data_IF_094739830642
#
_entry.id   IF_094739830642
#
_cell.length_a   1.000
_cell.length_b   1.000
_cell.length_c   1.000
_cell.angle_alpha   90.00
_cell.angle_beta   90.00
_cell.angle_gamma   90.00
#
_symmetry.space_group_name_H-M   'P 1'
#
loop_
_entity.id
_entity.type
_entity.pdbx_description
1 polymer ?
#
# COMPACT_ATOMS: atom_id res chain seq x y z
N UNK A 1 48.44 33.39 -1.28
CA UNK A 1 48.04 32.14 -1.73
C UNK A 1 46.36 32.09 -1.10
N UNK A 2 46.35 31.21 0.25
CA UNK A 2 45.31 30.78 0.94
C UNK A 2 44.70 32.20 1.28
N UNK A 3 45.40 33.06 2.16
CA UNK A 3 44.94 34.27 2.56
C UNK A 3 43.94 35.34 1.55
N UNK A 4 44.82 35.44 0.59
CA UNK A 4 44.46 36.03 -0.50
C UNK A 4 42.83 35.51 -1.18
N UNK A 5 43.13 34.08 -0.98
CA UNK A 5 41.92 33.52 -1.41
C UNK A 5 40.26 34.02 -0.55
N UNK A 6 40.96 33.69 0.57
CA UNK A 6 39.86 34.25 1.50
C UNK A 6 39.28 35.35 1.60
N UNK A 7 40.21 36.42 1.15
CA UNK A 7 39.14 37.86 1.05
C UNK A 7 38.49 37.87 -0.59
N UNK A 8 38.56 36.58 -1.20
CA UNK A 8 37.68 36.92 -2.58
C UNK A 8 36.31 36.02 -2.16
N UNK A 9 36.32 35.71 -0.91
CA UNK A 9 35.53 34.45 -0.09
C UNK A 9 35.09 33.03 -0.67
N UNK A 10 36.26 33.02 -0.91
CA UNK A 10 36.68 31.29 -1.10
C UNK A 10 36.77 31.10 0.29
N UNK A 11 36.64 29.61 0.39
CA UNK A 11 35.96 28.56 0.02
C UNK A 11 34.48 29.23 -0.46
N UNK A 12 34.06 28.95 -1.79
CA UNK A 12 32.92 28.47 -2.23
C UNK A 12 32.82 27.11 -1.85
N UNK A 13 31.85 26.59 -0.69
CA UNK A 13 31.64 25.39 0.11
C UNK A 13 30.76 24.86 -0.86
N UNK A 14 29.97 25.77 -1.82
CA UNK A 14 29.05 24.85 -3.08
C UNK A 14 28.95 25.48 -4.00
N UNK A 15 29.30 24.19 -5.34
CA UNK A 15 29.07 24.98 -7.15
C UNK A 15 27.92 25.26 -6.98
N UNK A 16 27.40 26.19 -7.21
CA UNK A 16 25.76 26.51 -7.71
C UNK A 16 25.80 26.65 -8.92
N UNK A 17 24.55 26.33 -9.53
CA UNK A 17 24.27 26.85 -11.18
C UNK A 17 24.43 28.51 -11.35
N UNK A 18 24.63 28.95 -10.78
CA UNK A 18 25.09 30.54 -11.00
C UNK A 18 26.65 30.38 -11.34
N UNK A 19 27.21 29.47 -10.71
CA UNK A 19 28.79 29.32 -10.81
C UNK A 19 28.92 28.74 -11.90
N UNK A 20 27.99 27.60 -12.84
CA UNK A 20 27.90 26.69 -13.87
C UNK A 20 27.96 27.67 -14.93
N UNK A 21 26.70 28.26 -14.94
CA UNK A 21 26.41 29.25 -16.04
C UNK A 21 27.69 30.47 -16.39
N UNK A 22 28.22 31.40 -14.72
CA UNK A 22 28.92 32.35 -15.30
C UNK A 22 30.44 31.51 -15.27
N UNK A 23 31.42 30.12 -14.95
CA UNK A 23 31.91 29.90 -15.82
C UNK A 23 32.32 29.14 -17.16
N UNK A 24 31.27 29.32 -17.88
CA UNK A 24 30.72 28.61 -18.65
C UNK A 24 31.69 29.26 -19.71
N UNK A 25 32.77 29.25 -20.23
CA UNK A 25 33.51 30.22 -21.85
C UNK A 25 33.33 29.43 -22.99
N UNK A 26 32.85 29.86 -24.18
CA UNK A 26 32.52 29.86 -25.32
C UNK A 26 33.99 28.91 -25.82
N UNK A 27 34.95 28.71 -25.11
CA UNK A 27 36.09 27.49 -25.61
C UNK A 27 35.76 26.36 -24.75
N UNK A 28 34.97 26.30 -24.08
CA UNK A 28 34.68 24.61 -23.33
C UNK A 28 33.64 23.55 -24.55
N UNK A 29 34.14 22.52 -23.98
CA UNK A 29 33.31 21.65 -24.82
C UNK A 29 31.92 21.18 -24.40
N UNK A 30 30.83 20.30 -24.96
CA UNK A 30 29.60 20.04 -24.71
C UNK A 30 29.88 19.31 -23.34
N UNK A 31 30.88 18.24 -23.18
CA UNK A 31 31.19 17.53 -22.30
C UNK A 31 30.94 17.90 -21.20
N UNK A 32 32.62 18.64 -21.11
CA UNK A 32 32.62 19.99 -19.75
C UNK A 32 31.82 20.83 -19.65
N UNK A 33 30.41 21.36 -20.40
CA UNK A 33 29.28 21.62 -19.90
C UNK A 33 28.10 21.13 -19.22
N UNK A 34 27.99 19.65 -19.61
CA UNK A 34 27.18 18.61 -19.62
C UNK A 34 27.40 18.05 -17.99
N UNK A 35 29.06 18.18 -17.87
CA UNK A 35 29.65 18.00 -16.60
C UNK A 35 29.04 18.62 -15.33
N UNK A 36 29.63 19.90 -15.75
CA UNK A 36 29.66 21.04 -14.65
C UNK A 36 27.73 21.40 -14.14
N UNK A 37 27.22 21.04 -15.51
CA UNK A 37 25.37 21.27 -15.46
C UNK A 37 25.12 19.94 -14.18
N UNK A 38 25.68 18.85 -14.30
CA UNK A 38 25.01 17.73 -13.44
C UNK A 38 25.82 18.20 -12.06
N UNK A 39 26.74 18.34 -11.87
CA UNK A 39 27.92 18.77 -10.37
C UNK A 39 26.75 19.86 -9.98
N UNK A 40 26.47 21.08 -10.10
CA UNK A 40 25.55 22.06 -10.04
C UNK A 40 24.08 21.69 -9.81
N UNK A 41 23.96 20.78 -10.41
CA UNK A 41 22.39 20.53 -10.30
C UNK A 41 22.10 19.33 -8.73
N UNK A 42 23.19 18.83 -8.81
CA UNK A 42 23.37 17.74 -7.70
C UNK A 42 23.58 18.35 -6.08
N UNK A 43 24.04 19.57 -6.35
CA UNK A 43 24.61 20.61 -5.20
C UNK A 43 23.02 21.51 -5.03
N UNK A 44 22.30 21.62 -5.78
CA UNK A 44 21.58 22.88 -5.76
C UNK A 44 20.42 21.32 -5.06
N UNK A 45 20.10 20.41 -5.39
CA UNK A 45 19.29 19.18 -5.07
C UNK A 45 19.56 18.87 -3.54
N UNK A 46 20.74 18.59 -3.25
CA UNK A 46 21.63 18.60 -1.85
C UNK A 46 21.42 19.72 -1.47
N UNK A 47 20.99 21.14 -1.57
CA UNK A 47 21.02 21.84 -1.00
C UNK A 47 19.50 22.14 -0.36
N UNK A 48 18.63 21.84 -1.79
CA UNK A 48 17.04 21.96 -1.07
C UNK A 48 16.38 20.50 -0.22
N UNK A 49 17.37 19.44 -0.52
CA UNK A 49 16.89 18.46 0.56
C UNK A 49 17.33 18.82 2.05
N UNK A 50 18.37 19.59 1.93
CA UNK A 50 19.33 19.78 3.50
C UNK A 50 18.34 20.84 3.98
N UNK A 51 16.97 21.05 3.68
CA UNK A 51 16.45 22.28 3.95
C UNK A 51 14.93 21.36 5.05
N UNK A 52 14.95 19.87 4.57
CA UNK A 52 13.55 19.49 5.42
C UNK A 52 13.95 19.42 6.74
N UNK A 53 13.22 19.14 7.19
CA UNK A 53 13.29 19.13 8.92
C UNK A 53 13.68 17.84 9.25
N UNK A 54 15.07 17.64 10.23
CA UNK A 54 15.45 16.32 10.88
C UNK A 54 16.82 15.71 9.61
N UNK A 55 17.02 16.92 8.97
CA UNK A 55 17.82 16.57 7.92
C UNK A 55 18.98 17.76 7.95
N UNK A 56 20.42 17.24 8.69
CA UNK A 56 21.44 18.18 9.33
C UNK A 56 22.39 18.07 7.96
N UNK A 57 22.56 17.57 6.47
CA UNK A 57 23.33 17.72 5.19
C UNK A 57 22.87 16.76 4.62
N UNK A 58 22.73 16.84 3.25
CA UNK A 58 22.23 15.96 1.80
C UNK A 58 23.68 16.02 1.15
N UNK A 59 24.07 14.58 0.18
CA UNK A 59 24.68 14.70 -1.17
C UNK A 59 23.70 14.34 -1.84
N UNK A 60 23.89 14.57 -3.35
CA UNK A 60 22.94 13.74 -4.48
C UNK A 60 24.26 13.30 -5.34
N UNK A 61 23.99 12.02 -5.94
CA UNK A 61 24.79 11.67 -6.91
C UNK A 61 23.98 11.08 -8.16
N UNK A 62 23.80 11.58 -9.08
CA UNK A 62 23.46 11.39 -10.55
C UNK A 62 24.38 10.83 -11.45
N UNK A 63 23.56 9.64 -11.85
CA UNK A 63 24.07 8.86 -13.03
C UNK A 63 23.35 9.12 -14.28
N UNK A 64 23.67 10.46 -15.12
CA UNK A 64 22.94 10.43 -16.51
C UNK A 64 23.61 9.22 -17.48
N UNK A 65 22.71 8.60 -17.88
CA UNK A 65 22.94 7.75 -19.13
C UNK A 65 22.84 8.47 -20.73
N UNK A 66 23.73 8.71 -21.50
CA UNK A 66 23.58 9.28 -22.37
C UNK A 66 22.95 8.23 -23.34
N UNK A 67 22.11 8.54 -24.12
CA UNK A 67 21.05 7.71 -24.71
C UNK A 67 21.97 7.59 -26.09
N UNK A 68 21.94 6.54 -26.88
CA UNK A 68 22.87 6.02 -27.70
C UNK A 68 21.69 6.80 -28.92
N UNK A 69 22.75 7.45 -29.85
CA UNK A 69 22.15 7.56 -31.38
C UNK A 69 21.60 7.15 -32.27
N UNK A 70 21.74 5.61 -32.10
CA UNK A 70 21.10 4.85 -32.84
C UNK A 70 19.71 4.21 -32.05
N UNK A 71 18.60 4.37 -33.74
CA UNK A 71 17.14 4.68 -33.45
C UNK A 71 17.13 2.87 -32.87
N UNK A 72 18.11 2.29 -32.79
CA UNK A 72 17.73 0.27 -32.89
C UNK A 72 17.96 -0.19 -31.65
N UNK A 73 18.48 0.96 -30.44
CA UNK A 73 18.92 0.43 -29.45
C UNK A 73 17.68 0.56 -28.59
N UNK A 74 16.70 -0.23 -28.25
CA UNK A 74 15.93 -0.23 -27.10
C UNK A 74 16.22 -0.50 -25.88
N UNK A 75 17.66 -0.14 -25.74
CA UNK A 75 18.41 -0.10 -24.16
C UNK A 75 17.66 1.37 -23.78
N UNK A 76 16.83 1.53 -23.11
CA UNK A 76 16.40 2.92 -22.58
C UNK A 76 16.88 2.72 -20.90
N UNK A 77 18.31 2.99 -21.22
CA UNK A 77 19.00 3.13 -19.76
C UNK A 77 18.76 4.19 -18.69
N UNK A 78 17.95 3.62 -18.02
CA UNK A 78 17.22 4.90 -17.29
C UNK A 78 18.47 5.35 -16.05
N UNK A 79 17.92 7.09 -15.92
CA UNK A 79 18.82 7.87 -15.07
C UNK A 79 18.26 7.55 -13.77
N UNK A 80 19.53 7.06 -12.71
CA UNK A 80 19.54 7.10 -11.78
C UNK A 80 20.17 8.11 -10.64
N UNK A 81 19.85 8.03 -9.65
CA UNK A 81 20.86 8.95 -8.56
C UNK A 81 20.79 7.81 -7.23
N UNK A 82 21.10 8.22 -6.72
CA UNK A 82 21.78 7.88 -4.69
C UNK A 82 22.01 8.99 -3.93
N UNK A 83 20.97 9.20 -3.15
CA UNK A 83 20.77 10.26 -1.80
C UNK A 83 21.63 9.94 -0.69
N UNK A 84 22.53 10.98 -0.43
CA UNK A 84 23.29 10.42 1.00
C UNK A 84 22.77 11.19 1.43
N UNK A 85 22.18 10.95 3.35
CA UNK A 85 21.50 12.13 4.87
C UNK A 85 22.52 11.63 5.57
N UNK A 86 22.83 13.01 5.89
CA UNK A 86 23.02 13.08 7.44
C UNK A 86 21.68 13.74 8.31
N UNK A 87 21.51 12.66 9.70
CA UNK A 87 20.07 13.45 10.25
C UNK A 87 20.79 14.25 11.35
N UNK A 88 20.41 15.22 11.38
CA UNK A 88 20.27 16.24 12.67
C UNK A 88 19.91 15.86 13.89
N UNK A 89 19.61 14.94 14.52
CA UNK A 89 19.35 13.91 15.87
C UNK A 89 18.90 12.34 15.25
N UNK A 90 19.03 11.70 16.27
CA UNK A 90 19.13 10.42 15.98
C UNK A 90 17.59 9.59 15.59
N UNK A 91 16.44 10.73 15.74
CA UNK A 91 15.44 10.20 15.12
C UNK A 91 14.79 9.28 14.15
N UNK A 92 14.40 8.33 13.93
CA UNK A 92 13.89 7.97 12.39
C UNK A 92 13.59 9.23 11.21
N UNK A 93 13.85 9.13 10.07
CA UNK A 93 12.84 10.19 9.08
C UNK A 93 11.65 8.99 8.57
N UNK A 94 10.30 10.45 8.81
CA UNK A 94 8.92 9.83 8.26
C UNK A 94 8.86 9.35 7.29
N UNK A 95 8.46 8.17 6.49
CA UNK A 95 8.04 7.81 5.74
C UNK A 95 7.36 8.76 4.52
N UNK A 96 6.95 9.40 4.63
CA UNK A 96 6.35 10.79 4.30
C UNK A 96 7.53 11.35 3.53
N UNK A 97 8.09 11.69 4.68
CA UNK A 97 9.43 12.63 4.07
C UNK A 97 10.84 12.02 2.78
N UNK A 98 10.66 10.57 3.07
CA UNK A 98 11.88 9.78 2.04
C UNK A 98 10.67 9.70 0.86
N UNK A 99 9.85 9.46 0.75
CA UNK A 99 9.06 9.63 -0.36
C UNK A 99 9.07 11.01 -1.14
N UNK A 100 9.09 11.75 -0.10
CA UNK A 100 9.08 13.69 -0.88
C UNK A 100 10.34 13.82 -1.22
N UNK A 101 11.48 13.58 -0.80
CA UNK A 101 12.38 13.15 -1.28
C UNK A 101 13.04 12.83 -3.06
N UNK A 102 12.61 11.75 -2.54
CA UNK A 102 12.30 10.27 -3.84
C UNK A 102 11.75 10.79 -5.08
N UNK A 103 10.98 11.78 -4.70
CA UNK A 103 9.86 12.84 -5.68
C UNK A 103 10.45 13.63 -6.04
N UNK A 104 10.83 14.41 -5.71
CA UNK A 104 11.45 15.46 -5.47
C UNK A 104 13.02 15.49 -6.47
N UNK A 105 13.89 14.43 -6.19
CA UNK A 105 14.89 14.23 -6.96
C UNK A 105 14.25 13.31 -8.29
N UNK A 106 13.82 12.26 -8.46
CA UNK A 106 12.76 11.65 -9.48
C UNK A 106 12.87 12.53 -10.58
N UNK A 107 11.72 13.65 -10.10
CA UNK A 107 11.43 14.70 -11.33
C UNK A 107 12.36 15.72 -11.27
N UNK A 108 13.29 15.75 -10.73
CA UNK A 108 14.18 17.02 -11.20
C UNK A 108 14.69 16.15 -12.59
N UNK A 109 15.57 15.02 -12.49
CA UNK A 109 16.30 14.01 -13.34
C UNK A 109 15.31 13.46 -14.62
N UNK A 110 14.39 13.46 -14.48
CA UNK A 110 12.90 12.81 -15.06
C UNK A 110 13.52 11.33 -15.24
N UNK A 111 13.00 10.41 -14.37
CA UNK A 111 13.33 9.05 -13.81
C UNK A 111 12.12 8.26 -12.98
N UNK A 112 12.17 7.30 -12.71
CA UNK A 112 10.96 7.00 -11.61
C UNK A 112 11.68 7.44 -10.59
N UNK A 113 11.33 7.40 -9.29
CA UNK A 113 11.01 7.33 -7.61
C UNK A 113 12.37 5.96 -7.70
N UNK A 114 11.41 4.44 -8.16
CA UNK A 114 12.44 3.57 -8.10
C UNK A 114 13.67 3.09 -8.33
N UNK A 115 13.80 4.50 -9.13
CA UNK A 115 15.04 4.40 -9.18
C UNK A 115 16.47 5.22 -8.33
N UNK A 116 15.71 5.91 -7.53
CA UNK A 116 16.24 6.66 -6.39
C UNK A 116 16.62 6.07 -4.97
N UNK A 117 17.58 5.94 -4.96
CA UNK A 117 18.15 5.40 -3.82
C UNK A 117 18.40 6.06 -2.40
N UNK A 118 17.99 6.02 -1.21
CA UNK A 118 18.09 7.08 -0.24
C UNK A 118 19.22 6.35 0.85
N UNK A 119 19.98 6.81 1.22
CA UNK A 119 20.95 6.17 2.06
C UNK A 119 21.32 7.00 3.42
N UNK A 120 20.79 6.65 4.47
CA UNK A 120 21.24 7.07 5.87
C UNK A 120 22.62 7.24 6.55
N UNK A 121 23.83 8.07 6.27
CA UNK A 121 24.85 7.74 6.24
C UNK A 121 25.30 7.92 8.01
N UNK A 122 24.52 7.71 8.67
CA UNK A 122 24.83 8.02 10.23
C UNK A 122 24.16 6.64 10.58
N UNK A 123 23.57 5.82 10.21
CA UNK A 123 22.90 4.68 10.60
C UNK A 123 23.94 3.54 9.53
N UNK A 124 23.90 4.14 8.54
CA UNK A 124 24.43 3.27 7.24
C UNK A 124 23.77 2.61 6.85
N UNK A 125 22.18 2.50 6.84
CA UNK A 125 20.86 2.18 6.32
C UNK A 125 20.23 2.58 4.77
N UNK A 126 20.07 1.99 4.28
CA UNK A 126 19.20 2.53 3.21
C UNK A 126 18.03 2.37 3.70
N UNK A 127 17.15 3.73 3.74
CA UNK A 127 15.93 4.39 4.24
C UNK A 127 15.00 4.13 2.85
N UNK A 128 15.35 3.22 1.75
CA UNK A 128 14.42 2.73 0.56
C UNK A 128 13.45 1.93 1.25
N UNK A 129 12.34 2.21 1.31
CA UNK A 129 11.31 1.00 1.58
C UNK A 129 11.28 -0.51 0.75
N UNK A 130 12.19 -1.24 1.05
CA UNK A 130 11.78 -2.89 0.52
C UNK A 130 13.10 -3.35 0.77
N UNK A 131 13.97 -3.27 2.02
CA UNK A 131 14.87 -3.63 2.63
C UNK A 131 14.45 -4.72 3.95
N UNK A 132 13.41 -5.56 3.63
CA UNK A 132 12.97 -6.82 4.76
C UNK A 132 12.52 -5.71 5.89
N UNK A 133 10.86 -6.26 5.65
CA UNK A 133 9.57 -5.74 6.62
C UNK A 133 10.36 -6.92 7.61
N UNK A 134 10.64 -8.16 7.75
CA UNK A 134 10.89 -8.38 9.13
C UNK A 134 11.18 -7.73 10.06
N UNK A 135 12.39 -7.12 10.04
CA UNK A 135 13.57 -6.81 10.96
C UNK A 135 13.25 -5.19 11.43
N UNK A 136 12.83 -4.53 10.29
CA UNK A 136 12.51 -3.06 10.48
C UNK A 136 10.40 -2.95 11.06
N UNK A 137 10.00 -4.21 10.93
CA UNK A 137 8.29 -3.86 11.64
C UNK A 137 8.67 -4.68 13.10
N UNK A 138 9.39 -5.51 13.32
CA UNK A 138 9.98 -5.86 14.97
C UNK A 138 10.30 -4.81 15.84
N UNK A 139 11.27 -3.73 15.34
CA UNK A 139 12.00 -2.41 16.10
C UNK A 139 10.60 -1.57 16.50
N UNK A 140 9.98 -1.16 15.36
CA UNK A 140 8.92 -0.53 15.44
C UNK A 140 7.79 -1.31 16.66
N UNK A 141 7.20 -2.44 16.68
CA UNK A 141 6.71 -2.87 17.50
C UNK A 141 7.13 -2.83 18.86
N UNK A 142 8.18 -3.12 18.75
CA UNK A 142 8.93 -2.92 20.37
C UNK A 142 9.01 -1.69 20.58
N UNK A 143 8.98 -0.69 19.84
CA UNK A 143 9.26 0.96 20.12
C UNK A 143 7.65 1.53 20.75
N UNK A 144 7.02 0.65 19.95
CA UNK A 144 5.22 0.88 19.99
C UNK A 144 4.57 0.52 21.61
N UNK A 145 5.03 -0.71 21.84
CA UNK A 145 5.07 -1.99 23.16
C UNK A 145 5.72 -1.34 24.39
N UNK A 146 6.95 -0.43 23.97
CA UNK A 146 7.25 -0.14 24.96
C UNK A 146 7.30 1.63 25.65
N UNK A 147 6.70 2.36 24.34
CA UNK A 147 6.56 3.79 24.54
C UNK A 147 4.84 3.57 25.69
N UNK A 148 3.86 2.53 25.15
CA UNK A 148 2.77 2.76 25.51
C UNK A 148 2.90 1.63 27.46
N UNK A 149 3.92 0.98 27.53
CA UNK A 149 4.50 0.64 28.95
C UNK A 149 4.50 1.71 29.93
N UNK A 150 5.78 2.61 29.47
CA UNK A 150 5.95 3.76 29.90
C UNK A 150 4.63 4.47 30.43
N UNK A 151 4.02 5.02 29.53
CA UNK A 151 2.71 5.66 29.76
C UNK A 151 2.10 5.24 30.75
N UNK A 152 1.63 4.00 30.75
CA UNK A 152 1.26 3.60 31.35
C UNK A 152 1.88 3.43 32.54
N UNK A 153 2.61 3.10 32.72
CA UNK A 153 3.37 3.13 34.15
C UNK A 153 3.48 4.70 34.95
N UNK A 154 4.16 5.53 34.31
CA UNK A 154 3.56 6.76 34.31
C UNK A 154 2.45 7.42 35.24
N UNK A 155 1.23 7.20 34.52
CA UNK A 155 0.18 7.76 34.80
C UNK A 155 -0.62 6.60 35.80
N UNK A 156 -0.30 5.41 36.12
CA UNK A 156 -0.54 4.59 37.48
C UNK A 156 0.18 5.55 38.92
N UNK A 157 1.84 5.26 38.26
CA UNK A 157 2.60 5.95 39.11
C UNK A 157 1.88 7.21 39.64
N UNK A 158 1.61 8.40 38.82
CA UNK A 158 1.23 9.71 39.63
C UNK A 158 -0.08 9.86 40.17
N UNK A 159 -0.86 8.58 39.28
CA UNK A 159 -1.95 8.45 40.12
C UNK A 159 -1.86 8.19 42.21
N UNK A 160 -0.96 6.86 42.07
CA UNK A 160 -0.90 7.16 43.34
C UNK A 160 0.07 7.25 44.13
N UNK A 161 1.01 8.00 43.90
CA UNK A 161 1.73 9.03 44.79
C UNK A 161 1.43 10.58 44.76
N UNK A 162 0.00 10.33 44.63
CA UNK A 162 -1.06 11.52 44.94
C UNK A 162 -1.57 11.06 46.06
N UNK A 163 -1.45 9.42 46.87
CA UNK A 163 -2.12 9.38 47.70
C UNK A 163 -0.64 8.60 49.14
N UNK A 164 -0.11 8.07 48.53
CA UNK A 164 1.17 7.58 48.96
C UNK A 164 2.35 8.18 48.95
N UNK A 165 2.59 9.23 48.08
CA UNK A 165 3.76 10.19 48.44
C UNK A 165 4.60 10.19 47.50
N UNK A 166 5.34 10.95 46.99
CA UNK A 166 6.32 10.96 45.72
C UNK A 166 7.53 10.03 45.93
N UNK A 167 7.75 8.84 45.25
CA UNK A 167 8.94 7.89 45.54
C UNK A 167 8.47 6.82 46.45
N UNK A 168 7.53 6.87 46.91
CA UNK A 168 7.09 5.54 48.01
C UNK A 168 6.49 4.25 46.74
N UNK A 169 5.95 5.18 45.60
CA UNK A 169 5.68 3.91 44.84
C UNK A 169 6.35 3.70 44.04
N UNK A 170 6.21 2.43 43.05
CA UNK A 170 7.04 1.49 41.84
C UNK A 170 5.88 0.60 41.19
N UNK A 171 5.93 1.29 39.78
CA UNK A 171 4.80 0.57 38.79
C UNK A 171 5.94 -0.17 37.77
N UNK A 172 5.53 -1.33 37.36
CA UNK A 172 5.55 -1.95 36.14
C UNK A 172 4.54 -2.32 35.44
N UNK A 173 4.47 -1.95 33.98
CA UNK A 173 3.73 -2.80 33.58
C UNK A 173 3.84 -3.65 32.19
N UNK A 174 3.06 -4.70 31.62
CA UNK A 174 3.54 -4.97 30.13
C UNK A 174 2.10 -5.42 29.55
N UNK A 175 2.71 -5.19 28.31
CA UNK A 175 1.36 -4.65 27.22
C UNK A 175 2.09 -5.91 26.37
N UNK A 176 0.54 -6.73 25.89
CA UNK A 176 0.27 -7.58 24.83
C UNK A 176 0.00 -6.80 23.87
N UNK A 177 0.14 -6.36 22.75
CA UNK A 177 -0.46 -5.81 21.21
C UNK A 177 -0.65 -7.02 20.15
N UNK A 178 -1.62 -7.18 19.40
CA UNK A 178 -1.83 -7.10 18.09
C UNK A 178 -1.43 -6.49 17.17
N UNK A 179 -0.39 -7.30 16.25
CA UNK A 179 0.02 -6.33 15.02
C UNK A 179 -0.80 -6.82 13.74
N UNK A 180 -1.41 -8.36 14.07
CA UNK A 180 -1.94 -8.73 12.12
C UNK A 180 -2.60 -7.61 11.71
N UNK A 181 -2.41 -7.58 10.70
CA UNK A 181 -3.17 -6.99 9.69
C UNK A 181 -3.67 -8.05 8.91
N UNK A 182 -5.61 -7.98 9.12
CA UNK A 182 -6.47 -9.16 8.64
C UNK A 182 -7.41 -8.15 7.50
N UNK A 183 -7.12 -8.35 5.87
CA UNK A 183 -8.26 -8.19 5.16
C UNK A 183 -9.40 -9.24 4.84
N UNK A 184 -10.52 -9.20 5.16
CA UNK A 184 -11.31 -10.50 4.71
C UNK A 184 -12.27 -9.89 3.73
N UNK A 185 -12.39 -10.17 2.61
CA UNK A 185 -13.82 -9.70 1.73
C UNK A 185 -14.60 -11.28 1.75
N UNK A 186 -16.01 -10.75 2.10
CA UNK A 186 -16.73 -11.63 2.24
C UNK A 186 -18.28 -10.81 1.27
N UNK A 187 -18.25 -12.16 0.53
CA UNK A 187 -19.31 -11.76 -0.34
C UNK A 187 -20.42 -12.92 0.03
N UNK A 188 -21.83 -11.56 0.46
CA UNK A 188 -23.03 -12.50 1.18
C UNK A 188 -23.95 -12.87 -0.18
N UNK A 189 -24.99 -13.74 -0.70
CA UNK A 189 -25.76 -13.82 -1.48
C UNK A 189 -27.35 -13.48 -0.58
N UNK A 190 -28.06 -12.68 -0.64
CA UNK A 190 -29.58 -12.77 0.21
C UNK A 190 -30.55 -12.56 -1.01
N UNK A 191 -31.65 -13.06 -0.94
CA UNK A 191 -32.95 -12.67 -1.42
C UNK A 191 -33.14 -11.38 -1.05
N UNK A 192 -33.88 -10.77 -2.43
CA UNK A 192 -33.99 -9.30 -2.18
C UNK A 192 -35.43 -8.61 -2.03
N UNK A 193 -36.24 -10.09 -0.91
CA UNK A 193 -37.08 -9.90 -0.72
C UNK A 193 -37.40 -10.54 1.04
N UNK A 194 -37.46 -9.25 2.03
CA UNK A 194 -37.79 -9.99 3.06
C UNK A 194 -38.58 -10.98 3.32
N UNK A 195 -37.92 -12.29 4.07
CA UNK A 195 -39.12 -13.09 4.53
C UNK A 195 -38.90 -14.18 3.47
N UNK A 196 -38.49 -14.44 2.56
CA UNK A 196 -38.33 -15.34 1.26
C UNK A 196 -37.31 -15.59 0.92
N UNK A 197 -36.78 -17.07 1.14
CA UNK A 197 -35.96 -17.60 0.72
C UNK A 197 -35.03 -18.11 -0.38
N UNK A 198 -36.01 -17.54 -1.94
CA UNK A 198 -36.02 -17.56 -3.35
C UNK A 198 -35.51 -16.52 -3.76
N UNK A 199 -34.63 -16.70 -4.51
CA UNK A 199 -34.38 -15.01 -5.15
C UNK A 199 -35.19 -14.43 -5.96
N UNK A 200 -34.96 -13.48 -6.52
CA UNK A 200 -36.09 -12.63 -7.22
C UNK A 200 -35.74 -13.11 -8.69
N UNK A 201 -37.10 -13.82 -9.29
CA UNK A 201 -37.34 -14.61 -10.36
C UNK A 201 -37.05 -13.26 -11.51
N UNK A 202 -35.80 -13.30 -12.61
CA UNK A 202 -35.35 -12.07 -13.43
C UNK A 202 -36.22 -12.42 -14.83
N UNK A 203 -35.98 -13.63 -15.24
CA UNK A 203 -36.77 -14.10 -16.41
C UNK A 203 -36.77 -15.68 -15.99
N UNK A 204 -38.02 -15.76 -16.95
CA UNK A 204 -38.90 -17.10 -16.92
C UNK A 204 -38.69 -17.60 -18.87
N UNK A 205 -38.50 -18.75 -18.95
CA UNK A 205 -38.96 -19.59 -20.32
C UNK A 205 -39.41 -20.32 -20.24
N UNK A 206 -40.46 -20.53 -20.46
CA UNK A 206 -41.71 -22.12 -20.19
C UNK A 206 -41.65 -22.42 -21.92
N UNK A 207 -41.36 -23.59 -22.24
CA UNK A 207 -41.44 -24.64 -23.58
C UNK A 207 -42.65 -25.45 -23.13
N UNK A 208 -43.98 -25.04 -23.72
CA UNK A 208 -44.63 -26.44 -23.75
C UNK A 208 -44.99 -26.69 -25.05
N UNK A 209 -44.50 -28.34 -24.90
CA UNK A 209 -45.03 -29.06 -26.26
C UNK A 209 -45.87 -30.41 -26.32
N UNK A 210 -46.94 -29.63 -27.03
CA UNK A 210 -48.16 -30.92 -26.70
C UNK A 210 -48.28 -31.32 -28.54
N UNK A 211 -47.95 -33.13 -28.16
CA UNK A 211 -48.13 -33.89 -29.56
C UNK A 211 -49.14 -34.20 -29.07
N UNK A 212 -50.48 -34.40 -30.09
CA UNK A 212 -51.85 -35.14 -29.86
C UNK A 212 -51.57 -35.61 -31.44
N UNK A 213 -51.55 -37.00 -31.90
CA UNK A 213 -51.68 -37.84 -32.76
C UNK A 213 -52.15 -37.40 -34.11
N UNK A 214 -51.65 -37.29 -34.88
CA UNK A 214 -52.54 -36.90 -36.07
C UNK A 214 -53.25 -38.11 -37.04
N UNK A 215 -54.65 -38.46 -37.75
CA UNK A 215 -54.73 -39.52 -37.96
C UNK A 215 -54.06 -39.56 -39.34
N UNK A 216 -53.75 -40.55 -39.59
CA UNK A 216 -53.07 -41.22 -40.87
C UNK A 216 -54.66 -41.05 -42.11
N UNK A 217 -54.07 -40.22 -42.46
CA UNK A 217 -55.03 -40.07 -43.53
C UNK A 217 -54.20 -41.18 -44.90
N UNK A 218 -55.20 -42.26 -45.03
CA UNK A 218 -54.48 -43.53 -46.14
C UNK A 218 -54.17 -42.54 -47.72
N UNK A 219 -53.54 -43.29 -48.03
CA UNK A 219 -52.84 -43.00 -49.24
C UNK A 219 -53.84 -42.40 -50.37
N UNK A 220 -53.71 -41.75 -51.50
CA UNK A 220 -54.84 -41.15 -52.13
C UNK A 220 -54.88 -42.38 -53.21
N UNK A 221 -56.11 -42.65 -53.41
CA UNK A 221 -56.22 -43.48 -54.74
C UNK A 221 -57.03 -45.37 -54.54
N UNK A 222 -57.30 -45.18 -53.53
CA UNK A 222 -57.59 -47.11 -53.32
C UNK A 222 -59.17 -46.71 -52.35
N UNK A 223 -59.95 -47.46 -52.76
CA UNK A 223 -61.74 -47.67 -52.62
C UNK A 223 -61.32 -48.14 -50.97
N UNK A 224 -62.34 -47.34 -50.01
CA UNK A 224 -62.41 -47.98 -48.64
C UNK A 224 -62.83 -48.86 -48.60
N UNK A 225 -62.14 -49.61 -48.08
CA UNK A 225 -62.75 -51.29 -47.68
C UNK A 225 -63.70 -51.00 -46.42
N UNK A 226 -65.19 -52.12 -46.48
CA UNK A 226 -65.78 -51.29 -45.05
C UNK A 226 -65.14 -52.20 -44.16
N UNK A 227 -65.47 -51.73 -42.92
CA UNK A 227 -64.61 -51.87 -41.43
C UNK A 227 -65.10 -53.12 -41.47
N UNK A 228 -64.37 -54.04 -41.07
CA UNK A 228 -64.52 -55.41 -40.10
C UNK A 228 -64.35 -55.09 -38.87
N UNK A 229 -64.40 -54.97 -37.89
CA UNK A 229 -64.44 -55.07 -36.29
C UNK A 229 -63.07 -53.98 -36.10
N UNK A 230 -62.83 -52.86 -36.16
CA UNK A 230 -61.73 -52.32 -35.49
C UNK A 230 -61.55 -51.79 -33.80
N UNK A 231 -61.31 -52.85 -33.03
CA UNK A 231 -61.14 -52.21 -31.57
C UNK A 231 -60.57 -50.85 -31.76
N UNK A 232 -60.98 -49.95 -30.63
CA UNK A 232 -60.47 -48.71 -30.91
C UNK A 232 -59.35 -48.78 -29.61
N UNK A 233 -58.52 -48.47 -30.49
CA UNK A 233 -57.25 -48.24 -29.52
C UNK A 233 -57.46 -47.05 -29.31
N UNK A 234 -57.92 -46.84 -28.00
CA UNK A 234 -57.57 -45.66 -27.19
C UNK A 234 -56.67 -45.64 -26.94
N UNK A 235 -55.12 -45.16 -28.10
CA UNK A 235 -54.13 -45.35 -27.70
C UNK A 235 -53.37 -43.93 -28.79
N UNK A 236 -54.24 -42.69 -28.35
CA UNK A 236 -53.56 -41.11 -28.96
C UNK A 236 -52.07 -41.25 -28.29
N UNK A 237 -50.63 -41.69 -28.77
CA UNK A 237 -49.83 -40.86 -28.16
C UNK A 237 -49.54 -39.56 -28.12
N UNK A 238 -49.74 -39.17 -26.61
CA UNK A 238 -49.42 -38.05 -25.76
C UNK A 238 -48.68 -37.81 -25.60
N UNK A 239 -47.69 -36.96 -26.23
CA UNK A 239 -46.51 -36.48 -26.04
C UNK A 239 -46.96 -35.12 -24.95
N UNK A 240 -46.28 -34.92 -23.77
CA UNK A 240 -46.22 -33.37 -22.97
C UNK A 240 -45.14 -33.06 -22.81
N UNK A 241 -44.15 -32.22 -23.45
CA UNK A 241 -43.18 -32.23 -22.92
C UNK A 241 -43.15 -30.42 -22.29
N UNK A 242 -43.45 -30.16 -20.72
CA UNK A 242 -42.67 -29.19 -20.23
C UNK A 242 -41.75 -29.03 -19.79
N UNK A 243 -40.60 -27.67 -20.35
CA UNK A 243 -39.12 -27.32 -19.79
C UNK A 243 -38.97 -25.91 -19.14
N UNK A 244 -39.13 -25.73 -18.12
CA UNK A 244 -38.64 -24.61 -17.60
C UNK A 244 -37.37 -23.97 -17.13
N UNK A 245 -37.01 -22.82 -17.50
CA UNK A 245 -36.05 -22.74 -17.25
C UNK A 245 -36.08 -20.91 -16.09
N UNK A 246 -35.63 -21.00 -15.34
CA UNK A 246 -35.58 -19.72 -14.15
C UNK A 246 -34.62 -19.38 -14.04
N UNK A 247 -34.36 -17.98 -14.16
CA UNK A 247 -32.93 -16.99 -13.95
C UNK A 247 -33.56 -16.17 -12.03
N UNK A 248 -33.00 -16.34 -11.70
CA UNK A 248 -33.18 -15.44 -10.40
C UNK A 248 -32.10 -14.86 -10.13
N UNK A 249 -32.48 -13.17 -9.60
CA UNK A 249 -31.42 -12.63 -9.24
C UNK A 249 -31.58 -12.29 -7.79
N UNK A 250 -30.09 -12.85 -6.95
CA UNK A 250 -29.82 -12.20 -5.53
C UNK A 250 -29.23 -10.57 -5.64
N UNK A 251 -29.25 -10.41 -4.08
CA UNK A 251 -28.63 -9.53 -3.83
C UNK A 251 -26.95 -9.86 -3.42
N UNK A 252 -26.34 -9.20 -3.82
CA UNK A 252 -24.97 -9.51 -3.75
C UNK A 252 -24.27 -8.15 -2.90
N UNK A 253 -24.32 -8.74 -1.24
CA UNK A 253 -23.79 -8.09 -0.09
C UNK A 253 -21.66 -8.53 -0.37
N UNK A 254 -21.42 -7.45 -0.65
CA UNK A 254 -19.61 -7.23 -0.38
C UNK A 254 -19.34 -6.28 0.52
N UNK A 255 -19.04 -7.56 1.67
CA UNK A 255 -18.11 -6.61 2.43
C UNK A 255 -16.80 -7.23 2.74
N UNK A 256 -16.34 -5.39 2.84
CA UNK A 256 -14.54 -5.42 2.78
C UNK A 256 -14.16 -4.75 4.77
N UNK A 257 -13.68 -6.14 4.86
CA UNK A 257 -13.52 -6.06 6.68
C UNK A 257 -11.62 -5.71 6.33
N UNK A 258 -11.81 -4.48 6.84
CA UNK A 258 -9.99 -4.05 7.42
C UNK A 258 -9.71 -4.37 9.07
N UNK A 259 -9.01 -5.14 9.48
CA UNK A 259 -8.49 -4.89 10.75
C UNK A 259 -7.40 -4.27 11.03
N UNK A 260 -7.32 -3.04 11.51
CA UNK A 260 -6.12 -2.10 11.73
C UNK A 260 -5.06 -2.69 13.32
N UNK A 261 -4.16 -2.96 12.38
CA UNK A 261 -3.16 -3.26 13.57
C UNK A 261 -2.95 -2.40 15.11
N UNK A 262 -2.81 -2.99 15.82
CA UNK A 262 -2.48 -2.09 17.27
C UNK A 262 -3.14 -2.35 18.46
N UNK A 263 -4.04 -3.26 18.12
CA UNK A 263 -5.34 -3.64 19.60
C UNK A 263 -4.66 -4.17 20.43
N UNK A 264 -4.62 -3.66 21.45
CA UNK A 264 -4.11 -4.16 22.94
C UNK A 264 -5.04 -5.21 23.47
N UNK A 265 -4.30 -6.54 23.50
CA UNK A 265 -5.32 -7.31 23.92
C UNK A 265 -5.51 -8.02 25.71
N UNK A 266 -4.05 -7.36 26.23
CA UNK A 266 -3.93 -7.68 27.73
C UNK A 266 -2.68 -6.59 28.25
N UNK A 267 -3.59 -6.65 29.43
CA UNK A 267 -2.37 -5.28 30.20
C UNK A 267 -2.20 -6.25 31.96
N UNK A 268 -0.35 -6.59 31.51
CA UNK A 268 -0.38 -7.18 33.17
C UNK A 268 0.14 -5.80 33.80
N UNK A 269 -0.32 -5.63 35.22
CA UNK A 269 0.50 -3.98 35.92
C UNK A 269 1.12 -5.10 37.70
N UNK A 270 2.23 -4.57 37.63
CA UNK A 270 2.70 -5.34 39.09
C UNK A 270 2.96 -3.39 39.43
N UNK A 271 2.35 -3.50 41.00
CA UNK A 271 2.67 -2.42 41.80
C UNK A 271 3.42 -2.71 43.17
N UNK A 272 4.33 -2.18 43.63
CA UNK A 272 4.81 -2.01 44.71
C UNK A 272 5.05 -1.04 45.55
N UNK A 273 4.18 -0.80 46.92
CA UNK A 273 4.31 0.26 47.76
C UNK A 273 5.01 -0.17 49.17
N UNK A 274 6.06 1.10 49.14
CA UNK A 274 6.58 1.35 50.64
C UNK A 274 5.67 1.33 51.44
N UNK A 275 5.72 0.27 52.77
CA UNK A 275 4.90 0.07 53.94
C UNK A 275 4.83 1.32 55.29
N UNK A 276 5.76 2.15 54.71
CA UNK A 276 6.29 3.11 55.62
C UNK A 276 5.06 4.01 56.38
N UNK A 277 4.33 4.33 55.31
CA UNK A 277 3.07 5.45 55.50
C UNK A 277 2.07 4.87 55.44
N UNK A 278 1.82 3.62 55.98
CA UNK A 278 0.48 2.77 55.75
C UNK A 278 -0.37 3.12 57.15
N UNK A 279 0.17 4.34 57.95
CA UNK A 279 -0.72 4.59 59.03
C UNK A 279 -1.77 5.60 58.95
N UNK A 280 -2.96 4.86 58.09
CA UNK A 280 -4.13 4.98 58.56
C UNK A 280 -4.29 5.57 60.07
N UNK A 281 -4.26 7.19 60.43
CA UNK A 281 -5.09 7.63 61.31
C UNK A 281 -7.13 7.22 60.94
#
# INVERSE_FOLDING_TARGET
IKIELASYGLPKDIYSFTDAFNDSSWTMTDYDKKERYKYAKENELAADISNFEGIESAKVYIDIKEGSGFVLEDNKMETKAAVSIIKSDNRPLRGETVTAIKDLVANSINTSPENIQVIDTTSGKTLDEEAEDAEFLMTDQFNIKHNLEQRIDKNIKEFLENVFGSGNVAVRSSVKINFDSEKSTIVEFAPPVEGNEEGLIRSMEEIEEHMVGGQSLGTPGTENNPADYAMPEDGGERYDMIKRVINNELNEINKEIKKAPGQVEDITVAVLINKSDLSLE
#
